data_IF_192643740154
#
_entry.id   IF_192643740154
#
_cell.length_a   1.000
_cell.length_b   1.000
_cell.length_c   1.000
_cell.angle_alpha   90.00
_cell.angle_beta   90.00
_cell.angle_gamma   90.00
#
_symmetry.space_group_name_H-M   'P 1'
#
loop_
_entity.id
_entity.type
_entity.pdbx_description
1 polymer ?
#
# COMPACT_ATOMS: atom_id res chain seq x y z
N UNK A 1 7.85 0.30 -7.37
CA UNK A 1 9.00 -0.57 -6.84
C UNK A 1 8.92 -1.86 -7.11
N UNK A 2 10.31 -2.55 -7.10
CA UNK A 2 10.09 -4.10 -7.85
C UNK A 2 10.46 -4.91 -6.03
N UNK A 3 10.07 -6.49 -6.22
CA UNK A 3 10.39 -6.77 -4.86
C UNK A 3 11.85 -6.80 -4.41
N UNK A 4 12.82 -7.04 -5.30
CA UNK A 4 13.99 -6.63 -4.78
C UNK A 4 13.84 -5.21 -3.71
N UNK A 5 13.79 -4.37 -4.84
CA UNK A 5 13.82 -2.89 -3.82
C UNK A 5 12.93 -2.91 -2.46
N UNK A 6 11.50 -3.49 -2.60
CA UNK A 6 10.77 -4.04 -0.91
C UNK A 6 11.33 -4.51 0.14
N UNK A 7 12.33 -5.73 -0.51
CA UNK A 7 12.65 -6.57 0.53
C UNK A 7 14.38 -5.58 1.08
N UNK A 8 14.65 -5.10 0.50
CA UNK A 8 15.95 -4.13 0.91
C UNK A 8 15.52 -3.08 1.93
N UNK A 9 14.35 -2.58 1.80
CA UNK A 9 13.83 -1.58 2.56
C UNK A 9 13.11 -2.31 3.91
N UNK A 10 12.58 -3.16 3.87
CA UNK A 10 12.05 -3.96 5.04
C UNK A 10 13.36 -4.69 5.62
N UNK A 11 14.54 -5.10 5.60
CA UNK A 11 15.50 -5.65 6.00
C UNK A 11 16.12 -4.50 7.24
N UNK A 12 16.41 -2.92 6.55
CA UNK A 12 16.57 -2.31 7.27
C UNK A 12 15.84 -2.01 9.09
N UNK A 13 14.52 -2.82 9.19
CA UNK A 13 14.24 -2.34 10.18
C UNK A 13 13.97 -3.87 11.03
N UNK A 14 14.64 -3.42 12.68
CA UNK A 14 14.65 -4.26 13.33
C UNK A 14 13.69 -5.71 13.79
N UNK A 15 12.84 -5.03 13.37
CA UNK A 15 11.56 -6.35 13.43
C UNK A 15 11.16 -7.35 12.70
N UNK A 16 12.20 -6.83 11.41
CA UNK A 16 12.36 -7.38 10.00
C UNK A 16 13.05 -8.15 9.79
N UNK A 17 14.37 -8.17 10.37
CA UNK A 17 15.75 -8.35 9.82
C UNK A 17 15.73 -10.01 9.81
N UNK A 18 15.07 -10.97 10.80
CA UNK A 18 14.56 -12.09 11.19
C UNK A 18 13.78 -12.96 10.57
N UNK A 19 13.08 -11.71 9.88
CA UNK A 19 11.51 -12.45 9.03
C UNK A 19 11.39 -12.58 8.02
N UNK A 20 11.29 -13.77 7.14
CA UNK A 20 11.21 -13.73 6.00
C UNK A 20 9.24 -13.97 5.89
N UNK A 21 9.55 -12.44 5.28
CA UNK A 21 7.79 -12.04 5.08
C UNK A 21 7.64 -12.75 3.51
N UNK A 22 6.77 -13.71 3.14
CA UNK A 22 5.98 -14.41 2.15
C UNK A 22 4.57 -13.46 1.69
N UNK A 23 5.36 -12.74 0.12
CA UNK A 23 3.66 -12.41 -0.25
C UNK A 23 2.97 -13.59 -1.20
N UNK A 24 2.51 -14.09 -0.43
CA UNK A 24 1.22 -15.22 -1.16
C UNK A 24 1.04 -14.94 -2.64
N UNK A 25 0.95 -15.41 -3.77
CA UNK A 25 0.48 -15.33 -5.08
C UNK A 25 -0.72 -14.25 -5.38
N UNK A 26 -1.65 -14.89 -4.65
CA UNK A 26 -2.98 -14.21 -4.40
C UNK A 26 -3.17 -13.01 -4.03
N UNK A 27 -2.17 -12.27 -3.61
CA UNK A 27 -2.24 -10.90 -2.90
C UNK A 27 -0.61 -10.20 -3.68
N UNK A 28 -0.33 -10.42 -4.75
CA UNK A 28 0.34 -9.99 -5.14
C UNK A 28 0.21 -9.00 -6.50
N UNK A 29 -1.02 -9.30 -7.01
CA UNK A 29 -1.22 -8.16 -7.81
C UNK A 29 -1.71 -6.92 -7.21
N UNK A 30 -2.59 -7.35 -5.90
CA UNK A 30 -3.04 -6.00 -5.02
C UNK A 30 -1.73 -5.33 -4.15
N UNK A 31 -1.02 -6.05 -4.01
CA UNK A 31 0.15 -5.40 -3.53
C UNK A 31 0.60 -4.71 -4.52
N UNK A 32 1.44 -4.90 -5.21
CA UNK A 32 1.82 -4.34 -6.39
C UNK A 32 1.22 -3.16 -6.95
N UNK A 33 -0.06 -3.32 -6.80
CA UNK A 33 -1.01 -2.01 -7.35
C UNK A 33 -0.72 -1.32 -6.08
N UNK A 34 -0.76 -1.46 -4.92
CA UNK A 34 -0.62 -0.58 -3.69
C UNK A 34 0.39 0.70 -3.92
N UNK A 35 1.62 -0.01 -4.17
CA UNK A 35 2.90 0.05 -4.25
C UNK A 35 3.18 1.60 -5.24
N UNK A 36 2.15 1.42 -6.48
CA UNK A 36 2.36 1.90 -7.57
C UNK A 36 0.88 3.13 -7.58
N UNK A 37 0.19 3.02 -6.33
CA UNK A 37 -0.15 4.33 -5.90
C UNK A 37 0.23 5.00 -5.02
N UNK A 38 1.03 4.91 -4.32
CA UNK A 38 1.14 5.80 -2.83
C UNK A 38 1.43 6.91 -3.29
N UNK A 39 1.64 7.70 -4.17
CA UNK A 39 1.28 9.01 -4.57
C UNK A 39 -0.62 9.58 -4.39
N UNK A 40 -1.11 8.64 -4.88
CA UNK A 40 -2.69 8.63 -4.89
C UNK A 40 -3.40 8.95 -3.26
N UNK A 41 -2.64 9.54 -2.25
CA UNK A 41 -3.36 9.93 -0.84
C UNK A 41 -4.47 11.10 -1.08
N UNK A 42 -5.55 11.27 -0.18
CA UNK A 42 -6.27 12.35 0.06
C UNK A 42 -5.34 12.55 1.29
N UNK A 43 -5.36 13.83 1.46
CA UNK A 43 -4.80 14.17 2.73
C UNK A 43 -5.64 15.36 3.49
N UNK A 44 -6.01 15.35 4.80
CA UNK A 44 -7.01 16.38 5.85
C UNK A 44 -5.67 16.93 6.57
N UNK A 45 -5.26 18.01 6.92
CA UNK A 45 -4.52 18.54 8.15
C UNK A 45 -3.37 17.72 8.50
N UNK A 46 -2.28 17.58 7.48
CA UNK A 46 -1.17 16.83 7.26
C UNK A 46 -1.42 15.58 7.60
N UNK A 47 -2.35 14.50 7.66
CA UNK A 47 -2.87 13.49 7.93
C UNK A 47 -3.19 12.63 6.53
N UNK A 48 -2.44 11.46 6.04
CA UNK A 48 -3.11 10.58 5.42
C UNK A 48 -4.18 9.78 5.40
N UNK A 49 -5.78 9.96 5.21
CA UNK A 49 -6.81 9.83 5.61
C UNK A 49 -7.32 8.57 4.73
N UNK A 50 -7.24 8.68 3.10
CA UNK A 50 -7.83 7.49 2.44
C UNK A 50 -7.35 7.58 1.09
N UNK A 51 -7.39 6.46 0.27
CA UNK A 51 -6.73 6.11 -0.83
C UNK A 51 -7.79 7.02 -1.93
N UNK A 52 -7.53 7.68 -2.97
CA UNK A 52 -8.28 8.75 -3.74
C UNK A 52 -8.42 7.27 -4.80
N UNK A 53 -9.81 6.71 -4.76
CA UNK A 53 -10.43 5.76 -5.43
C UNK A 53 -10.77 6.02 -6.78
N UNK A 54 -11.28 7.30 -7.42
CA UNK A 54 -11.35 8.27 -8.42
C UNK A 54 -10.09 7.88 -9.38
N UNK A 55 -9.13 8.67 -8.83
CA UNK A 55 -7.25 8.65 -9.49
C UNK A 55 -7.02 7.01 -9.36
N UNK A 56 -6.74 6.47 -8.63
CA UNK A 56 -6.74 5.17 -8.51
C UNK A 56 -7.26 4.37 -9.81
N UNK A 57 -8.63 4.12 -10.33
CA UNK A 57 -9.32 3.90 -10.95
C UNK A 57 -9.02 4.81 -12.44
N UNK A 58 -8.66 5.57 -12.69
CA UNK A 58 -8.46 6.85 -13.73
C UNK A 58 -6.91 6.09 -14.14
N UNK A 59 -5.78 6.21 -12.95
CA UNK A 59 -4.22 5.97 -13.43
C UNK A 59 -4.68 4.52 -13.56
N UNK A 60 -5.53 3.41 -13.40
CA UNK A 60 -5.27 1.80 -13.94
C UNK A 60 -5.56 1.93 -15.33
N UNK A 61 -7.03 2.79 -15.74
CA UNK A 61 -7.31 2.72 -16.89
C UNK A 61 -6.36 3.31 -18.03
N UNK A 62 -5.49 4.16 -17.60
CA UNK A 62 -4.58 5.16 -18.34
C UNK A 62 -3.35 4.39 -18.36
N UNK A 63 -3.22 3.61 -17.39
CA UNK A 63 -1.79 2.43 -17.60
C UNK A 63 -2.19 0.93 -18.33
N UNK A 64 -3.67 0.85 -18.51
CA UNK A 64 -4.32 -0.41 -18.92
C UNK A 64 -4.01 -1.73 -18.29
N UNK A 65 -4.24 -1.56 -16.64
CA UNK A 65 -3.85 -1.84 -15.65
C UNK A 65 -5.21 -3.43 -15.99
N UNK A 66 -4.50 -4.63 -15.83
CA UNK A 66 -5.42 -5.50 -15.35
C UNK A 66 -5.89 -6.32 -14.04
N UNK A 67 -6.82 -5.95 -13.35
CA UNK A 67 -7.32 -6.31 -11.71
C UNK A 67 -8.61 -6.98 -12.24
N UNK A 68 -8.60 -7.90 -11.20
CA UNK A 68 -10.29 -8.24 -10.78
C UNK A 68 -10.61 -7.86 -9.80
N UNK A 69 -12.08 -8.15 -9.41
CA UNK A 69 -12.53 -7.32 -8.07
C UNK A 69 -11.94 -8.17 -6.95
N UNK A 70 -11.25 -8.95 -6.99
CA UNK A 70 -10.76 -9.30 -5.59
C UNK A 70 -9.20 -8.24 -5.47
N UNK A 71 -8.99 -8.19 -6.10
CA UNK A 71 -7.26 -7.54 -6.51
C UNK A 71 -8.23 -5.89 -5.95
N UNK A 72 -9.07 -5.56 -6.30
CA UNK A 72 -9.29 -3.94 -6.20
C UNK A 72 -10.27 -4.53 -4.24
N UNK A 73 -10.50 -5.08 -3.91
CA UNK A 73 -11.22 -5.59 -2.68
C UNK A 73 -9.81 -5.75 -1.27
N UNK A 74 -8.76 -6.16 -2.01
CA UNK A 74 -7.54 -6.29 -1.43
C UNK A 74 -7.05 -5.08 -1.22
N UNK A 75 -6.84 -4.27 -2.06
CA UNK A 75 -6.27 -2.77 -2.33
C UNK A 75 -7.10 -1.79 -1.17
N UNK A 76 -8.20 -1.45 -1.44
CA UNK A 76 -8.88 -1.18 -0.12
C UNK A 76 -8.36 -1.78 1.60
N UNK A 77 -8.32 -3.05 1.71
CA UNK A 77 -7.94 -3.32 2.85
C UNK A 77 -6.66 -2.94 3.25
N UNK A 78 -5.48 -3.25 2.41
CA UNK A 78 -4.12 -2.44 2.33
C UNK A 78 -4.39 -0.89 2.26
N UNK A 79 -4.87 -0.15 2.07
CA UNK A 79 -5.41 1.22 2.19
C UNK A 79 -5.85 1.44 3.30
N UNK A 80 -6.74 1.12 3.81
CA UNK A 80 -7.31 0.82 5.33
C UNK A 80 -6.18 0.57 6.47
N UNK A 81 -5.34 -0.26 6.53
CA UNK A 81 -4.51 -0.96 7.57
C UNK A 81 -3.39 0.38 7.52
N UNK A 82 -2.72 0.83 6.64
CA UNK A 82 -1.66 1.90 6.74
C UNK A 82 -2.17 2.98 7.19
N UNK A 83 -3.46 3.50 6.42
CA UNK A 83 -3.78 5.12 7.35
C UNK A 83 -4.03 4.60 8.82
N UNK A 84 -4.50 3.19 9.60
CA UNK A 84 -5.12 3.32 10.43
C UNK A 84 -3.71 3.26 11.70
N UNK A 85 -2.95 2.57 10.93
CA UNK A 85 -0.85 2.53 11.36
C UNK A 85 -0.28 3.71 11.60
N UNK A 86 -0.44 4.60 10.20
CA UNK A 86 0.18 5.69 10.13
C UNK A 86 -0.39 6.86 11.34
N UNK A 87 -1.52 7.20 11.22
CA UNK A 87 -1.90 7.66 12.50
C UNK A 87 -2.13 7.14 14.17
N UNK A 88 -2.15 5.59 14.12
CA UNK A 88 -1.67 4.83 15.28
C UNK A 88 -0.30 6.24 15.98
N UNK A 89 0.79 5.24 15.27
CA UNK A 89 2.05 5.62 15.60
C UNK A 89 2.04 7.20 15.05
N UNK A 90 1.55 8.47 14.52
CA UNK A 90 1.06 10.14 14.63
C UNK A 90 0.93 10.52 15.83
N UNK A 91 -0.17 9.71 16.59
CA UNK A 91 -0.61 9.81 17.74
C UNK A 91 -0.35 9.28 19.00
N UNK A 92 1.09 8.17 19.18
CA UNK A 92 1.93 7.98 19.95
C UNK A 92 3.21 8.85 20.14
N UNK A 93 3.47 9.93 18.76
CA UNK A 93 4.50 10.68 19.05
C UNK A 93 4.34 11.87 19.69
N UNK A 94 2.74 12.14 19.71
CA UNK A 94 2.20 13.72 20.49
C UNK A 94 2.34 13.77 22.42
#
# INVERSE_FOLDING_TARGET
MDEAQIKAVLQEDEDFQDRVLELLPENQAAFYWFLDVDDLWVYTEGFRVALDIPAVMADAQATGRKYSKLDYQKLRVLSRHVVSTLNERASEQK
#
